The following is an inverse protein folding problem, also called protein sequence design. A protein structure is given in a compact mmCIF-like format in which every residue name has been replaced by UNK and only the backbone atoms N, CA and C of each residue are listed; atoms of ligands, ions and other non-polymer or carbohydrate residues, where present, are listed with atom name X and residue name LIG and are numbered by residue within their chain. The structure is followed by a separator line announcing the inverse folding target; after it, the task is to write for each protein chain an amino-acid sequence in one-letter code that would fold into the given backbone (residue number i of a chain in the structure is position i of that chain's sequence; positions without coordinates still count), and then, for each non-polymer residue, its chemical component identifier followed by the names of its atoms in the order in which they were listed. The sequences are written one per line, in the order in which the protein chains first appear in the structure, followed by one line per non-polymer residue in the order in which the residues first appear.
data_IF_538925642921
#
_entry.id   IF_538925642921
#
_cell.length_a   1.000
_cell.length_b   1.000
_cell.length_c   1.000
_cell.angle_alpha   90.00
_cell.angle_beta   90.00
_cell.angle_gamma   90.00
#
_symmetry.space_group_name_H-M   'P 1'
#
loop_
_entity.id
_entity.type
_entity.pdbx_description
1 polymer ?
#
# COMPACT_ATOMS: atom_id res chain seq x y z
N UNK A 1 -5.55 17.94 18.34
CA UNK A 1 -5.21 16.30 18.44
C UNK A 1 -4.91 15.98 19.33
N UNK A 2 -5.34 14.68 20.22
CA UNK A 2 -4.73 14.40 21.38
C UNK A 2 -3.60 13.45 21.13
N UNK A 3 -2.30 13.01 22.10
CA UNK A 3 -1.47 12.42 21.77
C UNK A 3 -1.69 11.09 21.15
N UNK A 4 -2.52 10.36 21.47
CA UNK A 4 -3.11 9.08 20.82
C UNK A 4 -3.31 9.19 19.46
N UNK A 5 -3.76 10.13 19.13
CA UNK A 5 -4.29 11.05 17.37
C UNK A 5 -2.27 10.78 16.69
N UNK A 6 -1.47 11.49 17.56
CA UNK A 6 -0.47 11.84 16.59
C UNK A 6 0.42 10.66 16.63
N UNK A 7 0.21 9.46 17.76
CA UNK A 7 1.03 8.48 17.28
C UNK A 7 0.07 7.29 16.55
N UNK A 8 -1.22 7.94 16.15
CA UNK A 8 -2.00 7.07 15.38
C UNK A 8 -1.75 7.24 14.17
N UNK A 9 -1.46 8.31 13.55
CA UNK A 9 -1.01 9.68 12.82
C UNK A 9 0.29 9.08 12.25
N UNK A 10 0.65 9.10 12.88
CA UNK A 10 2.04 8.32 12.65
C UNK A 10 2.49 6.52 12.09
N UNK A 11 1.69 6.14 12.93
CA UNK A 11 1.63 4.54 12.58
C UNK A 11 0.83 4.47 10.91
N UNK A 12 -0.23 5.05 10.53
CA UNK A 12 -0.86 5.38 9.26
C UNK A 12 0.40 5.86 8.52
N UNK A 13 1.05 6.65 8.65
CA UNK A 13 2.10 6.97 7.59
C UNK A 13 3.38 6.03 7.50
N UNK A 14 3.88 5.50 8.47
CA UNK A 14 4.76 4.48 8.37
C UNK A 14 4.08 3.22 7.62
N UNK A 15 3.03 2.87 7.96
CA UNK A 15 2.26 2.08 6.62
C UNK A 15 2.20 2.20 5.49
N UNK A 16 1.60 3.64 5.20
CA UNK A 16 1.13 3.71 4.23
C UNK A 16 2.76 4.11 2.93
N UNK A 17 3.41 4.81 3.85
CA UNK A 17 5.30 4.62 2.85
C UNK A 17 5.15 3.21 2.73
N UNK A 18 5.53 1.64 3.76
CA UNK A 18 5.54 0.62 3.70
C UNK A 18 5.13 0.13 2.58
N UNK A 19 3.47 -0.01 2.57
CA UNK A 19 3.08 -0.26 1.60
C UNK A 19 2.83 0.01 0.16
N UNK A 20 3.36 1.28 0.03
CA UNK A 20 3.63 2.13 -1.26
C UNK A 20 4.62 1.68 -1.84
N UNK A 21 5.70 1.49 -0.95
CA UNK A 21 6.90 0.53 -1.66
C UNK A 21 6.75 -0.68 -1.91
N UNK A 22 6.30 -1.36 -1.31
CA UNK A 22 5.95 -3.18 -1.67
C UNK A 22 5.00 -2.90 -3.09
N UNK A 23 3.98 -2.12 -3.34
CA UNK A 23 3.78 -1.79 -4.13
C UNK A 23 4.33 -1.64 -5.67
N UNK A 24 5.04 -0.81 -5.80
CA UNK A 24 6.06 -0.01 -6.76
C UNK A 24 6.42 -1.63 -6.68
N UNK A 25 6.87 -2.28 -5.65
CA UNK A 25 8.06 -3.52 -6.13
C UNK A 25 6.97 -4.62 -6.94
N UNK A 26 5.57 -4.48 -6.63
CA UNK A 26 4.65 -6.01 -7.42
C UNK A 26 4.49 -4.99 -9.06
N UNK A 27 4.30 -3.96 -9.06
CA UNK A 27 4.28 -3.04 -10.08
C UNK A 27 5.47 -3.12 -11.09
N UNK A 28 7.16 -3.30 -11.01
CA UNK A 28 7.63 -3.48 -11.53
C UNK A 28 8.45 -4.63 -11.82
N UNK A 29 8.06 -5.64 -10.67
CA UNK A 29 8.04 -7.42 -11.63
C UNK A 29 6.94 -7.90 -12.78
N UNK A 30 5.52 -6.88 -12.27
CA UNK A 30 4.27 -7.16 -13.06
C UNK A 30 5.09 -6.45 -15.22
N UNK A 31 6.01 -5.29 -14.92
CA UNK A 31 6.40 -4.80 -16.23
C UNK A 31 7.14 -5.45 -16.62
N UNK A 32 8.39 -6.01 -15.82
CA UNK A 32 9.51 -6.71 -16.25
C UNK A 32 8.99 -7.97 -17.00
N UNK A 33 7.83 -8.47 -17.02
CA UNK A 33 7.40 -9.49 -17.95
C UNK A 33 7.85 -10.94 -18.06
N UNK A 34 8.94 -11.02 -16.31
CA UNK A 34 9.81 -12.05 -16.11
C UNK A 34 8.72 -13.33 -15.32
N UNK A 35 7.43 -13.26 -14.95
CA UNK A 35 6.37 -13.89 -14.49
C UNK A 35 5.50 -14.81 -15.33
N UNK A 36 5.79 -16.29 -14.72
CA UNK A 36 4.85 -17.39 -15.27
C UNK A 36 3.56 -16.81 -14.55
N UNK A 37 2.44 -17.81 -15.40
CA UNK A 37 1.32 -17.36 -15.58
C UNK A 37 0.51 -16.84 -14.07
N UNK A 38 0.99 -18.34 -13.32
CA UNK A 38 0.22 -18.36 -11.92
C UNK A 38 1.00 -17.06 -10.84
N UNK A 39 2.50 -17.07 -11.13
CA UNK A 39 2.94 -15.71 -10.49
C UNK A 39 2.40 -14.60 -11.12
N UNK A 40 1.85 -14.31 -12.13
CA UNK A 40 1.48 -12.54 -12.56
C UNK A 40 0.37 -12.59 -12.14
N UNK A 41 -0.69 -13.60 -11.74
CA UNK A 41 -2.17 -13.85 -11.25
C UNK A 41 -1.87 -13.86 -9.90
N UNK A 42 -1.08 -14.06 -8.79
CA UNK A 42 -1.03 -13.67 -7.65
C UNK A 42 -0.07 -12.40 -7.06
N UNK A 43 0.60 -11.93 -8.47
CA UNK A 43 1.36 -10.70 -7.88
C UNK A 43 -0.11 -9.92 -8.55
N UNK A 44 -0.65 -9.58 -9.35
CA UNK A 44 -2.06 -9.02 -9.81
C UNK A 44 -2.45 -8.69 -8.71
N UNK A 45 -3.09 -9.75 -7.86
CA UNK A 45 -3.95 -10.06 -7.02
C UNK A 45 -3.39 -8.89 -5.93
N UNK A 46 -1.99 -9.35 -5.44
CA UNK A 46 -1.13 -8.22 -4.36
C UNK A 46 -1.30 -6.96 -4.71
N UNK A 47 -0.98 -6.29 -5.80
CA UNK A 47 -0.82 -5.14 -6.39
C UNK A 47 -2.15 -4.32 -5.96
N UNK A 48 -3.15 -5.24 -6.46
CA UNK A 48 -4.80 -4.25 -6.25
C UNK A 48 -4.89 -4.42 -4.92
N UNK A 49 -4.80 -5.26 -4.19
CA UNK A 49 -4.90 -4.96 -2.37
C UNK A 49 -4.11 -4.47 -1.74
N UNK A 50 -2.60 -4.02 -2.54
CA UNK A 50 -1.96 -3.19 -2.00
C UNK A 50 -2.40 -1.63 -2.42
N UNK A 51 -2.85 -1.67 -3.67
CA UNK A 51 -3.11 -0.23 -3.91
C UNK A 51 -4.51 0.17 -3.44
N UNK A 52 -5.49 -0.58 -2.36
CA UNK A 52 -6.81 -0.47 -1.66
C UNK A 52 -6.37 -0.19 -0.56
N UNK A 53 -5.17 -0.88 -0.05
CA UNK A 53 -4.76 -0.11 1.42
C UNK A 53 -4.40 0.94 1.49
N UNK A 54 -3.62 0.92 0.45
CA UNK A 54 -3.10 2.72 0.40
C UNK A 54 -4.01 3.55 0.29
N UNK A 55 -4.96 3.26 -0.71
CA UNK A 55 -6.16 4.64 -1.02
C UNK A 55 -6.61 4.76 0.54
N UNK A 56 -7.51 3.63 1.11
CA UNK A 56 -8.01 3.70 2.76
C UNK A 56 -7.08 4.31 3.68
N UNK A 57 -5.88 3.94 3.38
CA UNK A 57 -4.89 4.61 4.67
C UNK A 57 -4.52 6.69 4.38
N UNK A 58 -4.81 6.12 2.88
CA UNK A 58 -4.60 7.96 2.43
C UNK A 58 -5.80 8.91 3.16
N UNK A 59 -7.30 8.33 2.78
CA UNK A 59 -8.73 8.48 3.18
C UNK A 59 -8.56 8.73 3.93
N UNK A 60 -8.15 7.89 4.99
CA UNK A 60 -8.03 8.04 6.88
C UNK A 60 -7.32 8.98 7.22
N UNK A 61 -6.25 9.66 6.49
CA UNK A 61 -5.09 10.15 6.63
C UNK A 61 -5.75 11.79 6.62
N UNK A 62 -6.80 12.34 5.57
CA UNK A 62 -7.37 13.08 5.19
C UNK A 62 -8.90 13.17 5.86
N UNK A 63 -9.37 12.01 6.63
CA UNK A 63 -10.23 12.26 7.69
C UNK A 63 -9.79 13.00 9.07
N UNK A 64 -8.51 12.32 9.33
CA UNK A 64 -8.02 12.88 10.78
C UNK A 64 -7.17 14.48 10.63
N UNK A 65 -8.48 15.45 10.57
CA UNK A 65 -8.36 16.91 10.63
C UNK A 65 -8.36 16.99 12.05
#
# INVERSE_FOLDING_TARGET
MNQHDRLHRKELLDAQESLASTLRKCLKIQQGGKLRSPQQTLNDRRAKSLQIAVDLIEERLKGIR
#
